data_IF_265025972514
#
_entry.id   IF_265025972514
#
_cell.length_a   1.000
_cell.length_b   1.000
_cell.length_c   1.000
_cell.angle_alpha   90.00
_cell.angle_beta   90.00
_cell.angle_gamma   90.00
#
_symmetry.space_group_name_H-M   'P 1'
#
loop_
_entity.id
_entity.type
_entity.pdbx_description
1 polymer ?
#
# COMPACT_ATOMS: atom_id res chain seq x y z
N UNK A 1 -14.23 27.73 -17.78
CA UNK A 1 -14.41 26.53 -16.48
C UNK A 1 -13.38 26.01 -15.86
N UNK A 2 -12.23 26.73 -14.96
CA UNK A 2 -11.09 26.02 -15.10
C UNK A 2 -10.86 25.24 -13.79
N UNK A 3 -10.94 23.78 -14.59
CA UNK A 3 -10.70 22.69 -13.54
C UNK A 3 -9.54 22.05 -13.43
N UNK A 4 -8.10 22.74 -13.18
CA UNK A 4 -7.19 22.58 -13.07
C UNK A 4 -6.75 22.53 -11.63
N UNK A 5 -7.41 23.03 -10.85
CA UNK A 5 -6.78 22.62 -9.15
C UNK A 5 -7.84 22.55 -8.14
N UNK A 6 -8.95 22.20 -8.60
CA UNK A 6 -10.11 21.75 -7.09
C UNK A 6 -9.82 20.26 -6.78
N UNK A 7 -9.47 20.16 -5.76
CA UNK A 7 -9.52 19.02 -4.37
C UNK A 7 -10.52 18.00 -5.54
N UNK A 8 -10.38 16.85 -5.80
CA UNK A 8 -11.52 15.84 -6.31
C UNK A 8 -13.19 16.37 -5.77
N UNK A 9 -13.95 16.32 -6.27
CA UNK A 9 -15.39 16.69 -5.25
C UNK A 9 -15.62 15.87 -4.81
N UNK A 10 -16.50 15.77 -4.06
CA UNK A 10 -17.00 14.25 -3.42
C UNK A 10 -17.77 13.60 -4.16
N UNK A 11 -18.79 14.15 -5.45
CA UNK A 11 -18.64 13.06 -6.46
C UNK A 11 -18.06 12.36 -7.56
N UNK A 12 -17.07 13.16 -7.47
CA UNK A 12 -15.72 12.10 -8.67
C UNK A 12 -14.76 11.48 -7.92
N UNK A 13 -14.72 11.60 -6.45
CA UNK A 13 -14.28 10.82 -5.66
C UNK A 13 -15.01 9.46 -5.68
N UNK A 14 -16.68 9.42 -5.25
CA UNK A 14 -17.15 8.69 -5.29
C UNK A 14 -17.41 7.47 -6.29
N UNK A 15 -17.25 8.52 -7.65
CA UNK A 15 -17.15 7.38 -8.93
C UNK A 15 -15.92 6.47 -9.25
N UNK A 16 -14.95 7.62 -8.68
CA UNK A 16 -13.74 6.46 -9.04
C UNK A 16 -13.39 5.57 -7.99
N UNK A 17 -14.19 5.54 -6.84
CA UNK A 17 -14.25 4.44 -6.08
C UNK A 17 -15.17 3.43 -6.38
N UNK A 18 -16.29 3.66 -6.72
CA UNK A 18 -17.28 3.08 -7.54
C UNK A 18 -16.50 2.23 -8.85
N UNK A 19 -15.90 2.84 -9.22
CA UNK A 19 -15.03 1.98 -10.53
C UNK A 19 -13.78 1.03 -10.11
N UNK A 20 -13.17 1.15 -9.20
CA UNK A 20 -12.12 0.34 -8.33
C UNK A 20 -13.49 -1.04 -7.95
N UNK A 21 -14.45 -0.76 -6.99
CA UNK A 21 -15.29 -1.42 -6.58
C UNK A 21 -15.47 -2.60 -7.55
N UNK A 22 -15.88 -1.77 -9.29
CA UNK A 22 -16.43 -2.79 -10.38
C UNK A 22 -14.92 -3.91 -10.68
N UNK A 23 -14.49 -3.65 -10.43
CA UNK A 23 -13.15 -4.11 -10.98
C UNK A 23 -12.58 -5.52 -9.52
N UNK A 24 -12.92 -5.06 -8.36
CA UNK A 24 -12.90 -6.06 -7.43
C UNK A 24 -14.05 -7.23 -7.94
N UNK A 25 -15.29 -6.92 -8.31
CA UNK A 25 -16.30 -7.64 -8.27
C UNK A 25 -15.66 -8.15 -9.57
N UNK A 26 -15.25 -7.95 -10.63
CA UNK A 26 -14.75 -8.61 -11.67
C UNK A 26 -14.27 -9.59 -11.52
N UNK A 27 -13.09 -9.45 -11.14
CA UNK A 27 -11.71 -10.10 -10.37
C UNK A 27 -11.74 -11.06 -9.65
N UNK A 28 -12.69 -10.86 -8.58
CA UNK A 28 -12.85 -11.43 -7.52
C UNK A 28 -11.26 -11.03 -6.63
N UNK A 29 -11.03 -10.02 -6.47
CA UNK A 29 -10.13 -9.48 -5.69
C UNK A 29 -10.38 -7.95 -4.75
N UNK A 30 -9.44 -7.78 -3.79
CA UNK A 30 -9.48 -6.56 -2.66
C UNK A 30 -8.37 -5.72 -3.35
N UNK A 31 -9.19 -4.77 -4.27
CA UNK A 31 -7.86 -3.71 -4.32
C UNK A 31 -8.13 -2.39 -3.47
N UNK A 32 -8.83 -2.06 -2.82
CA UNK A 32 -9.27 -1.39 -1.76
C UNK A 32 -8.35 -1.43 -0.14
N UNK A 33 -8.10 -2.43 -0.08
CA UNK A 33 -7.21 -2.87 1.16
C UNK A 33 -5.67 -2.50 1.69
N UNK A 34 -5.41 -1.38 1.40
CA UNK A 34 -4.44 -0.67 1.86
C UNK A 34 -3.67 -1.28 3.26
N UNK A 35 -3.73 -2.01 3.84
CA UNK A 35 -3.58 -2.08 5.53
C UNK A 35 -2.35 -4.06 5.20
N UNK A 36 -2.78 -4.73 4.13
CA UNK A 36 -2.18 -6.04 3.56
C UNK A 36 -0.58 -5.42 3.27
N UNK A 37 0.41 -6.14 3.85
CA UNK A 37 2.05 -5.98 3.21
C UNK A 37 2.44 -6.65 2.61
N UNK A 38 2.85 -6.13 1.15
CA UNK A 38 3.52 -6.76 -0.01
C UNK A 38 5.01 -6.64 0.72
N UNK A 39 6.24 -7.36 0.47
CA UNK A 39 7.10 -7.15 0.36
C UNK A 39 8.57 -7.89 -0.66
N UNK A 40 9.36 -7.71 -0.19
CA UNK A 40 10.34 -8.83 -1.29
C UNK A 40 10.60 -9.33 0.12
N UNK A 41 10.79 -10.79 -0.36
CA UNK A 41 11.66 -11.68 0.11
C UNK A 41 12.35 -12.52 -1.03
N UNK A 42 14.10 -12.21 -0.69
CA UNK A 42 14.57 -12.23 -1.86
C UNK A 42 13.94 -11.75 -2.96
N UNK A 43 14.27 -12.82 -3.92
CA UNK A 43 14.19 -12.02 -5.67
C UNK A 43 12.65 -12.01 -5.98
N UNK A 44 11.39 -12.36 -4.78
CA UNK A 44 10.48 -12.63 -4.86
C UNK A 44 9.68 -11.63 -4.17
N UNK A 45 8.50 -11.32 -4.79
CA UNK A 45 7.57 -10.72 -3.90
C UNK A 45 6.80 -11.34 -3.49
N UNK A 46 6.46 -11.16 -2.10
CA UNK A 46 5.23 -11.82 -1.13
C UNK A 46 3.98 -11.06 -0.69
N UNK A 47 2.83 -11.80 -0.46
CA UNK A 47 1.83 -11.19 0.23
C UNK A 47 1.77 -11.78 1.48
N UNK A 48 1.40 -10.56 2.63
CA UNK A 48 0.73 -11.16 3.73
C UNK A 48 0.04 -10.42 4.57
N UNK A 49 -1.57 -11.24 5.06
CA UNK A 49 -2.25 -10.21 5.91
C UNK A 49 -1.08 -9.55 7.38
N UNK A 50 -1.65 -7.75 7.65
CA UNK A 50 -1.08 -7.16 8.34
C UNK A 50 -0.69 -8.29 9.75
N UNK A 51 -1.98 -8.77 9.79
CA UNK A 51 -1.60 -9.40 11.42
C UNK A 51 -0.79 -10.66 11.42
N UNK A 52 -0.40 -11.26 10.14
CA UNK A 52 0.56 -12.13 9.96
C UNK A 52 2.15 -11.48 9.96
N UNK A 53 2.42 -10.38 9.15
CA UNK A 53 3.65 -9.77 8.89
C UNK A 53 4.19 -9.18 10.48
N UNK A 54 3.61 -8.74 11.10
CA UNK A 54 3.43 -8.66 12.57
C UNK A 54 4.24 -9.66 13.23
N UNK A 55 3.55 -10.82 13.22
CA UNK A 55 3.95 -12.49 13.92
C UNK A 55 5.67 -12.06 12.98
N UNK A 56 5.86 -12.09 11.80
CA UNK A 56 7.33 -12.63 10.78
C UNK A 56 7.90 -11.36 11.68
N UNK A 57 7.85 -9.87 11.78
CA UNK A 57 8.39 -9.18 12.65
C UNK A 57 9.20 -9.03 14.05
N UNK A 58 7.99 -10.18 14.51
CA UNK A 58 8.23 -10.50 15.87
C UNK A 58 9.20 -11.51 15.98
N UNK A 59 9.39 -12.67 15.22
CA UNK A 59 10.24 -13.71 14.65
C UNK A 59 11.17 -13.26 14.24
N UNK A 60 11.34 -12.15 13.36
CA UNK A 60 12.88 -11.65 13.11
C UNK A 60 12.81 -12.31 11.71
N UNK A 61 12.15 -12.65 11.07
CA UNK A 61 11.58 -13.50 9.81
C UNK A 61 11.40 -12.41 8.72
N UNK A 62 11.44 -10.76 8.89
CA UNK A 62 11.43 -9.73 8.25
C UNK A 62 12.59 -8.68 9.02
N UNK A 63 13.14 -7.79 8.46
CA UNK A 63 13.89 -7.02 8.96
C UNK A 63 13.37 -5.48 8.70
N UNK A 64 14.47 -4.30 9.57
CA UNK A 64 14.47 -2.86 9.20
C UNK A 64 14.55 -2.76 7.73
N UNK A 65 15.61 -3.40 7.34
CA UNK A 65 15.89 -3.37 5.51
C UNK A 65 15.32 -4.01 4.86
N UNK A 66 14.24 -5.10 4.98
CA UNK A 66 13.49 -5.86 3.85
C UNK A 66 12.59 -4.39 3.19
N UNK A 67 12.66 -4.62 2.24
CA UNK A 67 11.68 -3.98 1.33
C UNK A 67 10.48 -3.99 1.19
N UNK A 68 9.66 -2.93 1.15
CA UNK A 68 8.30 -3.15 1.48
C UNK A 68 7.73 -2.05 0.98
N UNK A 69 5.99 -2.50 0.64
CA UNK A 69 5.42 -1.36 -0.86
C UNK A 69 4.92 -0.43 -0.25
N UNK A 70 4.97 0.54 0.31
CA UNK A 70 3.91 1.73 0.99
C UNK A 70 2.94 2.21 -0.02
N UNK A 71 1.77 1.72 0.12
CA UNK A 71 0.26 1.59 -0.55
C UNK A 71 -0.77 2.98 0.06
N UNK A 72 -0.04 3.92 0.88
CA UNK A 72 -0.40 5.01 1.50
C UNK A 72 0.11 6.62 1.01
N UNK A 73 0.90 6.10 -0.18
CA UNK A 73 1.59 7.17 -0.97
C UNK A 73 0.53 8.21 -1.68
N UNK A 74 0.32 9.35 -1.37
CA UNK A 74 -0.93 10.24 -1.62
C UNK A 74 -0.69 11.46 -3.04
N UNK A 75 0.84 11.50 -3.26
CA UNK A 75 1.58 12.23 -4.80
C UNK A 75 2.28 10.79 -5.39
N UNK A 76 2.45 11.62 -6.91
CA UNK A 76 2.99 11.20 -7.88
C UNK A 76 4.51 11.29 -7.65
N UNK A 77 4.99 12.12 -6.81
CA UNK A 77 6.58 12.09 -6.85
C UNK A 77 6.59 10.91 -5.44
N UNK A 78 5.71 10.92 -4.71
CA UNK A 78 5.85 9.85 -3.77
C UNK A 78 5.89 8.22 -4.00
N UNK A 79 4.88 8.26 -5.34
CA UNK A 79 4.68 7.01 -5.43
C UNK A 79 6.08 6.41 -6.35
N UNK A 80 6.67 7.46 -7.10
CA UNK A 80 8.19 7.11 -7.75
C UNK A 80 9.02 7.09 -7.21
N UNK A 81 9.01 7.65 -5.62
CA UNK A 81 10.70 7.60 -5.36
C UNK A 81 10.29 6.64 -3.54
N UNK A 82 9.15 6.58 -3.66
CA UNK A 82 8.56 6.16 -2.02
C UNK A 82 7.81 4.98 -2.03
N UNK A 83 7.87 4.75 -3.27
CA UNK A 83 6.46 3.20 -2.98
C UNK A 83 7.03 2.08 -2.59
N UNK A 84 8.30 1.71 -3.34
CA UNK A 84 9.00 0.69 -2.58
C UNK A 84 10.37 1.29 -2.08
N UNK A 85 10.78 0.83 -0.21
CA UNK A 85 10.96 1.43 0.62
C UNK A 85 11.57 0.32 1.70
N UNK A 86 12.76 0.47 2.35
CA UNK A 86 12.75 0.05 3.40
C UNK A 86 11.88 -0.14 4.32
N UNK A 87 11.54 -1.30 5.48
CA UNK A 87 10.30 -1.16 6.04
C UNK A 87 10.65 0.30 7.49
N UNK A 88 11.95 0.38 7.65
CA UNK A 88 12.60 1.28 8.58
C UNK A 88 11.77 2.68 7.93
N UNK A 89 11.78 3.19 7.13
CA UNK A 89 11.47 4.29 6.75
C UNK A 89 9.94 4.40 6.18
N UNK A 90 9.31 3.38 6.47
CA UNK A 90 7.79 3.43 6.11
C UNK A 90 6.84 3.03 7.62
N UNK A 91 5.92 3.22 7.36
CA UNK A 91 4.97 3.37 8.36
C UNK A 91 4.90 1.61 9.07
N UNK A 92 5.69 0.47 8.72
CA UNK A 92 5.81 -0.33 9.17
C UNK A 92 6.65 -0.51 9.98
N UNK A 93 8.03 0.53 9.92
CA UNK A 93 9.25 0.58 11.18
C UNK A 93 8.08 0.31 12.92
N UNK A 94 7.03 0.66 13.22
CA UNK A 94 6.09 0.34 13.84
C UNK A 94 6.04 -1.04 14.57
N UNK A 95 6.13 -2.02 13.57
CA UNK A 95 5.98 -3.24 13.70
C UNK A 95 7.54 -3.68 14.40
N UNK A 96 8.99 -3.20 13.68
CA UNK A 96 10.02 -4.12 13.93
C UNK A 96 10.79 -3.45 14.91
N UNK A 97 10.53 -2.88 15.97
CA UNK A 97 10.56 -2.40 16.92
C UNK A 97 10.89 -3.66 18.37
#
# INVERSE_FOLDING_TARGET
LNQANASASGCSIDASVHFIQSLQEKFDVDLLDKMNVTFYSGEYIAYKPLADFRKMAKDKSVSKNTIVFNNLVNTKAEYLENWEVPARESWHNRFLS
#
